data_IF_002779625559
#
_entry.id   IF_002779625559
#
_cell.length_a   1.000
_cell.length_b   1.000
_cell.length_c   1.000
_cell.angle_alpha   90.00
_cell.angle_beta   90.00
_cell.angle_gamma   90.00
#
_symmetry.space_group_name_H-M   'P 1'
#
loop_
_entity.id
_entity.type
_entity.pdbx_description
1 polymer ?
#
# COMPACT_ATOMS: atom_id res chain seq x y z
N UNK A 1 -20.75 -5.51 8.48
CA UNK A 1 -19.55 -6.06 6.87
C UNK A 1 -18.68 -5.03 7.20
N UNK A 2 -17.36 -5.34 7.60
CA UNK A 2 -16.07 -4.84 7.60
C UNK A 2 -15.47 -3.98 6.58
N UNK A 3 -15.41 -2.52 6.84
CA UNK A 3 -15.02 -1.90 5.55
C UNK A 3 -13.15 -1.99 5.64
N UNK A 4 -12.67 -2.85 4.78
CA UNK A 4 -11.22 -2.79 4.47
C UNK A 4 -10.54 -2.17 2.87
N UNK A 5 -9.71 -0.96 3.16
CA UNK A 5 -9.51 -0.77 1.70
C UNK A 5 -7.80 -0.09 2.00
N UNK A 6 -7.28 -0.30 0.65
CA UNK A 6 -5.77 0.28 0.56
C UNK A 6 -6.26 1.77 -0.22
N UNK A 7 -5.26 2.51 0.31
CA UNK A 7 -5.51 3.83 -0.51
C UNK A 7 -3.65 4.28 0.16
N UNK A 8 -3.61 4.89 -1.57
CA UNK A 8 -1.77 6.12 -1.06
C UNK A 8 -2.66 7.38 -1.04
N UNK A 9 -1.56 8.11 -0.15
CA UNK A 9 -1.65 9.37 0.13
C UNK A 9 -0.36 10.37 -0.77
N UNK A 10 -0.62 10.79 -1.51
CA UNK A 10 0.00 11.63 -2.60
C UNK A 10 -0.41 13.17 -2.08
N UNK A 11 -0.10 13.67 -1.37
CA UNK A 11 -0.62 15.05 -0.95
C UNK A 11 -0.87 16.67 -2.35
N UNK A 12 -1.67 16.81 -2.37
CA UNK A 12 -3.31 16.96 -1.92
C UNK A 12 -3.95 15.79 -2.44
N UNK A 13 -3.70 14.93 -3.36
CA UNK A 13 -4.35 13.62 -3.72
C UNK A 13 -4.37 12.22 -3.12
N UNK A 14 -5.54 11.80 -2.80
CA UNK A 14 -5.43 10.60 -2.30
C UNK A 14 -6.11 9.14 -3.36
N UNK A 15 -5.13 8.14 -3.48
CA UNK A 15 -5.62 7.20 -5.02
C UNK A 15 -6.13 5.95 -3.62
N UNK A 16 -7.54 5.90 -4.46
CA UNK A 16 -7.78 4.22 -3.84
C UNK A 16 -7.36 3.16 -4.39
N UNK A 17 -6.42 2.20 -4.05
CA UNK A 17 -5.69 1.06 -4.67
C UNK A 17 -6.30 -0.28 -4.75
N UNK A 18 -6.93 -0.38 -3.62
CA UNK A 18 -7.78 -1.95 -3.03
C UNK A 18 -8.83 -1.52 -2.53
N UNK A 19 -10.08 -2.40 -2.46
CA UNK A 19 -11.28 -2.14 -2.00
C UNK A 19 -11.68 -3.91 -1.36
N UNK A 20 -11.78 -4.26 -0.27
CA UNK A 20 -12.65 -5.72 -0.29
C UNK A 20 -13.60 -5.69 -0.36
N UNK A 21 -14.87 -4.60 -0.51
CA UNK A 21 -15.77 -4.50 -1.48
C UNK A 21 -15.88 -5.24 -3.02
N UNK A 22 -14.90 -4.30 -3.50
CA UNK A 22 -15.02 -5.20 -5.00
C UNK A 22 -14.29 -6.09 -5.14
N UNK A 23 -13.35 -6.54 -4.33
CA UNK A 23 -12.54 -7.81 -4.28
C UNK A 23 -13.33 -8.90 -3.41
N UNK A 24 -14.14 -9.10 -2.53
CA UNK A 24 -14.75 -10.26 -2.31
C UNK A 24 -14.20 -10.95 -1.09
N UNK A 25 -12.77 -10.60 -1.03
CA UNK A 25 -11.78 -11.53 -0.71
C UNK A 25 -10.93 -10.40 0.64
N UNK A 26 -10.07 -10.65 1.32
CA UNK A 26 -8.67 -10.28 1.68
C UNK A 26 -7.59 -10.38 0.90
N UNK A 27 -6.55 -9.27 1.05
CA UNK A 27 -5.37 -8.91 0.32
C UNK A 27 -4.32 -10.06 0.58
N UNK A 28 -3.71 -10.78 -0.17
CA UNK A 28 -2.42 -11.22 0.69
C UNK A 28 -1.73 -10.15 0.65
N UNK A 29 -0.15 -10.52 1.18
CA UNK A 29 0.86 -9.46 1.72
C UNK A 29 1.39 -9.62 0.70
N UNK A 30 1.73 -10.20 -0.43
CA UNK A 30 2.21 -10.21 -1.32
C UNK A 30 1.64 -9.12 -2.32
N UNK A 31 0.29 -9.39 -2.88
CA UNK A 31 -0.52 -8.51 -3.75
C UNK A 31 -0.57 -7.09 -2.89
N UNK A 32 -0.82 -6.47 -1.78
CA UNK A 32 -0.40 -5.72 -0.89
C UNK A 32 0.96 -4.68 -1.90
N UNK A 33 2.04 -5.64 -1.55
CA UNK A 33 3.31 -4.96 -1.93
C UNK A 33 3.62 -4.57 -3.12
N UNK A 34 2.73 -5.22 -3.84
CA UNK A 34 3.11 -4.92 -5.69
C UNK A 34 2.01 -4.04 -5.70
N UNK A 35 1.18 -4.22 -5.45
CA UNK A 35 -0.04 -2.93 -5.81
C UNK A 35 0.56 -1.64 -5.19
N UNK A 36 1.70 -1.45 -3.99
CA UNK A 36 1.91 -0.22 -3.71
C UNK A 36 2.82 -0.07 -4.10
N UNK A 37 4.16 -1.18 -5.07
CA UNK A 37 5.03 -0.84 -5.94
C UNK A 37 4.27 -0.35 -7.10
N UNK A 38 3.60 -0.60 -7.72
CA UNK A 38 3.08 -0.70 -8.91
C UNK A 38 2.47 1.08 -9.22
N UNK A 39 2.28 1.35 -8.12
CA UNK A 39 1.30 2.44 -8.44
C UNK A 39 2.44 3.56 -7.41
N UNK A 40 3.27 3.03 -6.86
CA UNK A 40 4.22 4.30 -5.93
C UNK A 40 5.62 4.52 -7.26
N UNK A 41 6.17 3.42 -8.28
CA UNK A 41 7.40 3.47 -8.93
C UNK A 41 7.47 2.47 -9.69
N UNK A 42 6.53 2.72 -11.01
CA UNK A 42 6.30 2.19 -12.24
C UNK A 42 8.27 2.17 -12.62
N UNK A 43 8.76 3.18 -12.00
CA UNK A 43 10.42 3.24 -12.63
C UNK A 43 11.00 4.09 -11.39
N UNK A 44 10.82 4.16 -10.27
CA UNK A 44 11.61 4.47 -8.78
C UNK A 44 11.62 5.73 -8.98
N UNK A 45 11.87 6.54 -8.07
CA UNK A 45 12.03 6.54 -6.41
C UNK A 45 10.92 7.49 -5.43
N UNK A 46 10.55 6.66 -4.74
CA UNK A 46 9.57 7.64 -3.71
C UNK A 46 10.90 7.99 -2.99
N UNK A 47 10.56 9.44 -2.82
CA UNK A 47 11.06 10.24 -1.86
C UNK A 47 11.09 10.00 -0.38
N UNK A 48 12.04 9.48 0.37
CA UNK A 48 11.56 9.99 1.49
C UNK A 48 10.49 9.11 2.96
N UNK A 49 10.02 8.33 2.02
CA UNK A 49 9.64 7.26 2.86
C UNK A 49 10.25 6.04 3.54
N UNK A 50 11.35 5.78 3.23
CA UNK A 50 11.60 4.69 3.78
C UNK A 50 12.61 5.35 5.38
N UNK A 51 11.58 5.41 6.72
CA UNK A 51 12.03 5.00 7.98
C UNK A 51 12.10 3.36 7.68
N UNK A 52 13.24 2.89 7.14
CA UNK A 52 13.39 1.63 7.79
C UNK A 52 13.53 2.06 9.37
N UNK A 53 12.41 0.96 9.95
CA UNK A 53 12.53 0.51 11.22
C UNK A 53 13.26 -1.42 11.42
N UNK A 54 14.62 -1.32 11.08
CA UNK A 54 14.94 -2.90 11.35
C UNK A 54 14.29 -3.28 12.82
N UNK A 55 13.77 -4.21 12.86
CA UNK A 55 13.73 -5.22 14.17
C UNK A 55 13.81 -4.76 15.73
N UNK A 56 12.43 -4.98 16.16
CA UNK A 56 12.64 -5.71 17.24
C UNK A 56 13.77 -6.67 17.43
N UNK A 57 15.07 -6.88 17.99
CA UNK A 57 15.09 -8.22 19.32
C UNK A 57 16.26 -7.84 20.30
N UNK A 58 16.26 -8.19 21.37
CA UNK A 58 17.05 -8.36 22.87
C UNK A 58 17.48 -6.90 22.80
#
# INVERSE_FOLDING_TARGET
GGRFEISLNDNPTTILIWSRKQEGRFPEAKEVKQLVRDHLCPEKNLGHSDRKNPKQDS
#
